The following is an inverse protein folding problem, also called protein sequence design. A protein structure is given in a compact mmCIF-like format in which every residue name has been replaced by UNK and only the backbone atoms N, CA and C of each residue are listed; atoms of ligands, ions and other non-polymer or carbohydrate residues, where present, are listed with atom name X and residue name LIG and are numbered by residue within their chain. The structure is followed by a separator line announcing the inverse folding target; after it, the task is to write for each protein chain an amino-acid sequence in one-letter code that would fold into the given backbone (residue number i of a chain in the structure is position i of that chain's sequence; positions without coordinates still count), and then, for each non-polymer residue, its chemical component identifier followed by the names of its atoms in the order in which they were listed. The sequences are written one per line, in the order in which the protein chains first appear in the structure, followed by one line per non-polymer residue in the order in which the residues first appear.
data_IF_258448131702
#
_entry.id   IF_258448131702
#
_cell.length_a   1.000
_cell.length_b   1.000
_cell.length_c   1.000
_cell.angle_alpha   90.00
_cell.angle_beta   90.00
_cell.angle_gamma   90.00
#
_symmetry.space_group_name_H-M   'P 1'
#
loop_
_entity.id
_entity.type
_entity.pdbx_description
1 polymer ?
#
# COMPACT_ATOMS: atom_id res chain seq x y z
N UNK A 1 -18.65 7.97 -19.42
CA UNK A 1 -17.24 7.80 -19.56
C UNK A 1 -16.82 7.57 -18.18
N UNK A 2 -16.48 6.97 -17.43
CA UNK A 2 -15.63 7.09 -15.97
C UNK A 2 -14.51 7.34 -16.50
N UNK A 3 -13.50 8.74 -16.19
CA UNK A 3 -12.38 8.61 -16.37
C UNK A 3 -11.59 8.50 -14.80
N UNK A 4 -11.40 6.95 -14.61
CA UNK A 4 -10.64 6.38 -13.75
C UNK A 4 -9.71 7.76 -12.68
N UNK A 5 -9.81 7.87 -11.89
CA UNK A 5 -8.81 9.02 -11.25
C UNK A 5 -7.12 8.51 -11.50
N UNK A 6 -6.68 7.55 -11.51
CA UNK A 6 -5.57 7.08 -12.21
C UNK A 6 -5.07 7.67 -13.59
N UNK A 7 -6.09 7.36 -14.21
CA UNK A 7 -5.60 7.95 -15.36
C UNK A 7 -5.57 9.83 -15.64
N UNK A 8 -6.05 10.16 -14.33
CA UNK A 8 -5.97 11.60 -14.66
C UNK A 8 -4.33 12.15 -14.52
N UNK A 9 -3.68 11.22 -13.72
CA UNK A 9 -2.34 11.62 -12.85
C UNK A 9 -1.78 11.30 -14.45
N UNK A 10 -1.94 10.86 -15.28
CA UNK A 10 -1.06 10.58 -16.58
C UNK A 10 0.02 9.79 -16.37
N UNK A 11 0.28 9.35 -15.14
CA UNK A 11 1.27 7.75 -14.45
C UNK A 11 0.76 6.81 -14.73
N UNK A 12 0.01 6.53 -15.51
CA UNK A 12 -0.36 4.98 -15.55
C UNK A 12 -0.31 4.32 -16.90
N UNK A 13 -0.39 2.82 -16.94
CA UNK A 13 -0.18 2.17 -18.59
C UNK A 13 -1.75 0.88 -18.58
N UNK A 14 -2.20 0.76 -19.34
CA UNK A 14 -2.85 -0.43 -19.24
C UNK A 14 -2.27 -1.57 -20.33
N UNK A 15 -2.58 -2.53 -19.24
CA UNK A 15 -2.10 -3.69 -19.38
C UNK A 15 -3.08 -4.74 -20.98
N UNK A 16 -2.69 -4.62 -21.99
CA UNK A 16 -3.44 -5.34 -23.13
C UNK A 16 -3.31 -7.17 -23.38
N UNK A 17 -3.17 -7.52 -22.06
CA UNK A 17 -3.10 -8.86 -21.66
C UNK A 17 -2.24 -9.83 -20.48
N UNK A 18 -2.44 -10.40 -20.29
CA UNK A 18 -1.39 -11.25 -19.22
C UNK A 18 -0.29 -11.32 -19.76
N UNK A 19 0.52 -11.90 -20.64
CA UNK A 19 2.11 -11.51 -21.14
C UNK A 19 2.96 -10.12 -20.89
N UNK A 20 1.88 -9.03 -21.46
CA UNK A 20 2.22 -7.75 -21.95
C UNK A 20 2.44 -7.46 -20.04
N UNK A 21 1.02 -7.67 -19.11
CA UNK A 21 1.37 -7.12 -18.08
C UNK A 21 2.41 -8.06 -16.89
N UNK A 22 3.17 -8.98 -17.58
CA UNK A 22 4.51 -9.22 -16.53
C UNK A 22 5.09 -8.68 -16.94
N UNK A 23 5.42 -8.34 -18.68
CA UNK A 23 6.41 -7.57 -18.95
C UNK A 23 6.56 -6.22 -18.81
N UNK A 24 5.52 -5.15 -18.26
CA UNK A 24 4.99 -4.36 -17.62
C UNK A 24 5.86 -3.97 -16.49
N UNK A 25 5.26 -5.33 -15.91
CA UNK A 25 5.99 -5.32 -14.28
C UNK A 25 7.78 -5.31 -14.14
N UNK A 26 7.85 -6.41 -15.58
CA UNK A 26 9.61 -6.62 -14.97
C UNK A 26 10.25 -5.42 -16.05
N UNK A 27 9.25 -4.57 -16.82
CA UNK A 27 10.15 -3.10 -16.97
C UNK A 27 10.10 -2.32 -16.23
N UNK A 28 9.14 -2.34 -15.09
CA UNK A 28 8.90 -1.18 -14.08
C UNK A 28 10.20 -1.52 -12.67
N UNK A 29 10.04 -3.07 -12.50
CA UNK A 29 10.91 -3.50 -11.36
C UNK A 29 12.20 -3.06 -12.21
N UNK A 30 12.74 -3.07 -13.28
CA UNK A 30 13.78 -2.62 -13.82
C UNK A 30 14.40 -1.45 -14.19
N UNK A 31 13.46 -0.72 -13.91
CA UNK A 31 13.49 0.91 -14.03
C UNK A 31 14.64 1.06 -14.39
N UNK A 32 14.97 1.47 -12.82
CA UNK A 32 16.75 2.42 -12.12
C UNK A 32 17.00 1.12 -11.15
N UNK A 33 18.32 0.65 -11.20
CA UNK A 33 19.03 0.30 -9.99
C UNK A 33 19.01 1.08 -8.83
N UNK A 34 18.50 2.41 -9.10
CA UNK A 34 18.31 3.13 -8.00
C UNK A 34 17.19 3.55 -7.48
N UNK A 35 15.59 2.59 -7.82
CA UNK A 35 14.89 2.57 -7.31
C UNK A 35 14.22 1.99 -6.74
N UNK A 36 14.02 2.13 -5.36
CA UNK A 36 12.87 1.15 -4.14
C UNK A 36 11.39 1.67 -4.26
N UNK A 37 10.62 -0.06 -4.66
CA UNK A 37 9.39 0.35 -5.01
C UNK A 37 8.65 -0.31 -4.35
N UNK A 38 7.63 0.29 -3.55
CA UNK A 38 6.62 -0.20 -3.17
C UNK A 38 5.79 -0.26 -3.85
N UNK A 39 4.86 -2.02 -3.49
CA UNK A 39 3.85 -2.49 -4.57
C UNK A 39 2.55 -2.23 -3.75
N UNK A 40 1.57 -2.61 -5.00
CA UNK A 40 -0.10 -2.11 -3.81
C UNK A 40 -0.85 -2.71 -4.91
N UNK A 41 -1.55 -4.01 -4.75
CA UNK A 41 -2.64 -4.43 -5.43
C UNK A 41 -3.98 -3.69 -4.79
N UNK A 42 -4.67 -2.85 -6.01
CA UNK A 42 -6.68 -2.79 -5.92
C UNK A 42 -7.23 -3.60 -6.73
N UNK A 43 -8.12 -4.28 -6.11
CA UNK A 43 -9.28 -5.25 -6.94
C UNK A 43 -10.02 -4.11 -7.77
N UNK A 44 -10.28 -3.06 -7.62
CA UNK A 44 -10.95 -2.35 -8.42
C UNK A 44 -10.13 -1.04 -8.86
N UNK A 45 -9.75 -0.42 -9.73
CA UNK A 45 -9.26 0.86 -10.19
C UNK A 45 -10.44 2.09 -10.37
N UNK A 46 -11.50 2.04 -9.47
CA UNK A 46 -12.40 2.53 -9.07
C UNK A 46 -11.76 3.09 -7.80
N UNK A 47 -11.07 2.38 -6.70
CA UNK A 47 -10.56 2.30 -5.49
C UNK A 47 -9.32 3.60 -5.12
N UNK A 48 -9.28 4.43 -4.88
CA UNK A 48 -8.26 5.40 -4.24
C UNK A 48 -7.32 4.51 -3.42
N UNK A 49 -6.12 5.16 -3.05
CA UNK A 49 -5.02 5.23 -2.01
C UNK A 49 -5.56 5.90 -0.27
N UNK A 50 -6.57 5.13 0.01
CA UNK A 50 -6.83 5.50 1.39
C UNK A 50 -6.75 4.87 2.34
N UNK A 51 -6.47 4.81 3.36
CA UNK A 51 -5.95 4.20 4.78
C UNK A 51 -7.51 3.73 5.09
N UNK A 52 -7.27 2.85 6.06
CA UNK A 52 -8.44 2.22 6.74
C UNK A 52 -9.03 3.30 7.45
N UNK A 53 -8.53 4.00 8.45
CA UNK A 53 -9.05 5.19 9.45
C UNK A 53 -9.42 6.20 8.57
N UNK A 54 -8.91 6.40 7.39
CA UNK A 54 -9.89 7.65 6.79
C UNK A 54 -10.94 7.02 6.03
N UNK A 55 -10.63 5.73 5.59
CA UNK A 55 -11.82 5.17 4.53
C UNK A 55 -13.16 4.99 6.14
N UNK A 56 -13.12 5.02 7.21
CA UNK A 56 -14.18 4.81 8.45
C UNK A 56 -14.34 6.51 8.48
N UNK A 57 -13.32 7.51 8.15
CA UNK A 57 -13.77 8.55 8.47
C UNK A 57 -14.56 9.71 7.39
N UNK A 58 -14.17 9.20 6.54
CA UNK A 58 -14.09 10.27 5.17
C UNK A 58 -13.25 10.85 4.73
N UNK A 59 -13.29 11.98 3.63
CA UNK A 59 -12.33 12.90 3.79
C UNK A 59 -11.84 13.92 4.70
N UNK A 60 -11.52 13.62 5.41
CA UNK A 60 -10.87 14.81 6.60
C UNK A 60 -9.40 15.11 6.59
N UNK A 61 -9.00 16.17 7.05
CA UNK A 61 -7.58 16.67 7.61
C UNK A 61 -6.55 16.29 8.66
N UNK A 62 -5.65 16.53 8.39
CA UNK A 62 -4.77 15.75 9.04
C UNK A 62 -4.74 15.97 10.81
N UNK A 63 -5.92 16.90 11.22
CA UNK A 63 -5.86 17.33 12.47
C UNK A 63 -6.82 16.54 13.42
N UNK A 64 -7.82 16.08 12.67
CA UNK A 64 -8.95 15.43 12.99
C UNK A 64 -8.54 13.75 12.51
N UNK A 65 -7.95 13.18 11.55
CA UNK A 65 -7.48 12.34 11.19
C UNK A 65 -6.28 11.61 12.80
N UNK A 66 -5.63 12.88 13.37
CA UNK A 66 -4.25 12.20 14.38
C UNK A 66 -5.35 12.46 15.79
N UNK A 67 -6.51 13.27 15.18
CA UNK A 67 -7.27 13.18 16.98
C UNK A 67 -7.75 11.95 17.18
N UNK A 68 -8.77 11.17 16.09
CA UNK A 68 -8.87 9.24 16.23
C UNK A 68 -8.18 8.57 16.43
N UNK A 69 -6.88 9.19 15.50
CA UNK A 69 -5.99 8.28 15.89
C UNK A 69 -5.11 8.08 17.45
N UNK A 70 -4.97 9.31 17.73
CA UNK A 70 -4.75 9.54 19.82
C UNK A 70 -5.69 8.70 20.41
N UNK A 71 -7.01 9.07 19.95
CA UNK A 71 -7.86 7.95 20.70
C UNK A 71 -7.66 6.40 20.86
N UNK A 72 -7.53 5.94 19.39
CA UNK A 72 -7.49 4.96 19.42
C UNK A 72 -6.49 4.23 19.71
N UNK A 73 -5.04 4.85 20.36
CA UNK A 73 -3.77 4.78 20.56
C UNK A 73 -3.94 4.61 22.09
N UNK A 74 -4.77 5.84 22.50
CA UNK A 74 -4.85 5.92 24.28
C UNK A 74 -5.56 4.68 24.75
N UNK A 75 -6.74 4.06 23.98
CA UNK A 75 -7.34 2.99 24.07
C UNK A 75 -6.78 1.45 24.11
N UNK A 76 -5.83 1.44 23.41
CA UNK A 76 -5.27 0.07 22.83
C UNK A 76 -4.12 0.01 24.05
N UNK A 77 -3.63 1.53 24.40
CA UNK A 77 -2.72 1.32 25.59
C UNK A 77 -3.73 0.82 26.90
N UNK A 78 -4.68 1.14 27.29
CA UNK A 78 -5.87 1.27 28.38
C UNK A 78 -6.29 -0.45 28.52
N UNK A 79 -6.19 -0.73 27.45
CA UNK A 79 -6.17 -2.93 27.26
C UNK A 79 -5.13 -3.34 27.82
N UNK A 80 -3.57 -2.26 27.96
CA UNK A 80 -2.45 -3.00 28.16
C UNK A 80 -1.75 -3.11 27.05
N UNK A 81 -2.46 -3.22 25.98
CA UNK A 81 -1.89 -3.95 24.43
C UNK A 81 -0.35 -2.63 23.92
N UNK A 82 0.92 -3.27 23.47
CA UNK A 82 1.62 -2.71 22.95
C UNK A 82 3.12 -2.71 24.66
N UNK A 83 2.67 -3.51 25.54
CA UNK A 83 3.58 -3.43 26.64
C UNK A 83 3.83 -4.93 26.63
N UNK A 84 5.05 -5.20 26.78
CA UNK A 84 5.69 -6.14 26.46
C UNK A 84 7.47 -5.67 27.27
N UNK A 85 8.46 -6.77 26.87
CA UNK A 85 9.61 -6.96 27.97
C UNK A 85 10.56 -5.80 27.43
N UNK A 86 10.67 -5.13 26.40
CA UNK A 86 11.08 -3.94 25.96
C UNK A 86 10.14 -2.57 26.85
N UNK A 87 9.39 -2.71 27.24
CA UNK A 87 8.39 -1.75 28.14
C UNK A 87 7.47 -1.57 26.58
N UNK A 88 6.92 -0.43 26.53
CA UNK A 88 6.09 0.23 25.63
C UNK A 88 6.46 0.34 24.47
N UNK A 89 5.71 -0.26 23.56
CA UNK A 89 5.63 -0.27 21.82
C UNK A 89 5.71 1.31 21.47
N UNK A 90 6.36 1.89 20.34
CA UNK A 90 6.24 3.16 19.55
C UNK A 90 4.91 3.32 19.07
N UNK A 91 4.09 4.33 18.93
CA UNK A 91 2.65 4.50 18.49
C UNK A 91 2.93 3.89 17.17
N UNK A 92 3.68 3.73 16.28
CA UNK A 92 3.92 2.99 14.98
C UNK A 92 4.55 1.73 14.77
N UNK A 93 4.76 1.32 15.84
CA UNK A 93 4.43 -0.26 16.15
C UNK A 93 3.08 -0.78 16.56
N UNK A 94 3.00 -0.23 17.79
CA UNK A 94 1.26 -0.33 17.97
C UNK A 94 0.54 -0.49 16.78
N UNK A 95 0.36 0.92 16.03
CA UNK A 95 -0.50 0.90 15.17
C UNK A 95 -0.49 -0.42 13.76
N UNK A 96 0.97 -0.51 13.28
CA UNK A 96 1.09 -1.85 12.55
C UNK A 96 0.69 -3.30 13.58
N UNK A 97 0.79 -3.37 14.78
CA UNK A 97 0.21 -4.55 15.27
C UNK A 97 -1.59 -4.28 15.54
N UNK A 98 -2.13 -3.34 15.66
CA UNK A 98 -3.16 -3.15 15.54
C UNK A 98 -3.92 -3.71 14.25
N UNK A 99 -3.23 -3.21 13.14
CA UNK A 99 -4.01 -3.52 12.21
C UNK A 99 -3.70 -4.99 11.89
N UNK A 100 -2.25 -5.23 11.89
CA UNK A 100 -2.93 -6.77 11.70
C UNK A 100 -4.00 -7.59 12.06
N UNK A 101 -4.30 -7.03 13.35
CA UNK A 101 -5.85 -7.75 13.90
C UNK A 101 -6.97 -7.02 13.06
N UNK A 102 -6.96 -6.04 12.39
CA UNK A 102 -8.15 -5.55 11.23
C UNK A 102 -8.49 -4.41 12.15
N UNK A 103 -7.89 -3.60 12.72
CA UNK A 103 -8.23 -2.13 13.34
C UNK A 103 -8.01 -1.53 12.50
N UNK A 104 -8.67 -0.20 11.69
CA UNK A 104 -8.87 0.69 11.12
C UNK A 104 -7.60 1.87 11.52
N UNK A 105 -6.56 1.73 10.81
CA UNK A 105 -5.14 2.61 10.98
C UNK A 105 -5.06 3.62 10.18
N UNK A 106 -3.89 4.37 10.01
CA UNK A 106 -2.79 5.04 8.74
C UNK A 106 -2.64 4.65 7.87
N UNK A 107 -1.83 3.72 8.39
CA UNK A 107 -1.09 2.75 7.21
C UNK A 107 -1.46 2.20 6.49
N UNK A 108 -0.59 2.35 5.53
CA UNK A 108 -1.38 1.22 3.89
C UNK A 108 -0.44 0.78 3.95
N UNK A 109 -0.80 -0.81 3.74
CA UNK A 109 -0.25 -2.05 3.31
C UNK A 109 -0.01 -1.93 1.89
N UNK A 110 1.35 -2.11 1.23
CA UNK A 110 2.54 -2.48 0.76
C UNK A 110 3.14 -3.86 0.46
N UNK A 111 3.65 -4.30 -0.56
CA UNK A 111 4.67 -5.08 -1.05
C UNK A 111 5.53 -5.09 -1.39
N UNK A 112 6.88 -5.25 -1.21
CA UNK A 112 8.29 -5.53 -1.70
C UNK A 112 8.00 -6.51 -2.74
N UNK A 113 6.82 -7.16 -2.93
CA UNK A 113 7.15 -8.10 -4.05
C UNK A 113 6.40 -8.26 -4.93
N UNK A 114 6.25 -7.35 -6.48
CA UNK A 114 4.32 -7.14 -7.11
C UNK A 114 4.16 -7.91 -7.19
N UNK A 115 4.59 -10.01 -7.09
CA UNK A 115 3.53 -10.76 -7.31
C UNK A 115 2.62 -10.96 -6.42
N UNK A 116 3.04 -10.89 -5.33
CA UNK A 116 2.19 -10.56 -4.38
C UNK A 116 1.16 -9.08 -4.17
N UNK A 117 1.09 -8.33 -4.42
CA UNK A 117 0.92 -7.20 -4.62
C UNK A 117 -0.58 -7.41 -5.87
N UNK A 118 0.08 -8.24 -7.21
CA UNK A 118 -0.70 -8.53 -8.17
C UNK A 118 -1.78 -9.39 -7.84
N UNK A 119 -1.24 -10.59 -6.64
CA UNK A 119 -2.35 -11.19 -6.34
C UNK A 119 -3.56 -10.50 -6.05
N UNK A 120 -3.12 -9.78 -5.72
CA UNK A 120 -4.69 -8.31 -4.37
C UNK A 120 -5.57 -7.55 -5.87
N UNK A 121 -4.57 -7.12 -6.46
CA UNK A 121 -5.21 -6.33 -8.00
C UNK A 121 -5.77 -7.40 -8.76
N UNK A 122 -5.55 -8.80 -8.64
CA UNK A 122 -6.18 -9.82 -9.40
C UNK A 122 -7.47 -10.58 -8.34
N UNK A 123 -7.85 -10.01 -7.41
CA UNK A 123 -9.07 -10.47 -6.48
C UNK A 123 -10.39 -9.71 -7.03
N UNK A 124 -11.36 -10.75 -7.02
CA UNK A 124 -12.65 -9.75 -7.14
C UNK A 124 -13.15 -8.46 -6.29
N UNK A 125 -13.80 -7.71 -6.67
CA UNK A 125 -13.93 -6.43 -6.20
C UNK A 125 -14.98 -6.79 -5.20
N UNK A 126 -15.60 -5.95 -4.50
CA UNK A 126 -16.66 -6.18 -3.75
C UNK A 126 -17.63 -4.86 -3.31
N UNK A 127 -19.10 -4.90 -3.99
CA UNK A 127 -19.76 -3.66 -3.52
C UNK A 127 -19.84 -3.41 -2.38
N UNK A 128 -20.99 -2.66 -1.99
CA UNK A 128 -21.24 -1.93 -0.72
C UNK A 128 -22.58 -2.98 0.27
N UNK A 129 -22.83 -4.12 -0.27
CA UNK A 129 -23.62 -5.34 0.19
C UNK A 129 -22.29 -6.40 0.32
N UNK A 130 -21.46 -6.60 0.14
CA UNK A 130 -20.09 -7.34 -0.18
C UNK A 130 -20.05 -8.06 -0.97
N UNK A 131 -20.91 -8.05 -2.03
CA UNK A 131 -21.11 -8.97 -3.09
C UNK A 131 -19.86 -8.80 -4.26
N UNK A 132 -19.47 -10.10 -4.65
CA UNK A 132 -18.38 -10.16 -5.22
C UNK A 132 -18.97 -9.87 -7.00
N UNK A 133 -18.38 -8.37 -7.26
CA UNK A 133 -18.49 -8.12 -8.95
C UNK A 133 -16.57 -8.10 -9.43
N UNK A 134 -17.22 -7.61 -10.61
CA UNK A 134 -16.12 -7.84 -11.61
C UNK A 134 -15.59 -6.49 -11.91
N UNK A 135 -14.86 -6.03 -11.61
CA UNK A 135 -13.67 -4.75 -11.85
C UNK A 135 -12.53 -4.42 -12.49
N UNK A 136 -11.99 -3.43 -12.92
CA UNK A 136 -10.77 -3.57 -13.44
C UNK A 136 -9.91 -3.70 -12.01
N UNK A 137 -8.44 -4.28 -12.42
CA UNK A 137 -7.57 -3.58 -11.08
C UNK A 137 -6.48 -2.56 -11.47
N UNK A 138 -5.67 -2.62 -10.19
CA UNK A 138 -4.44 -1.49 -10.19
C UNK A 138 -3.92 -2.15 -9.75
N UNK A 139 -2.48 -2.71 -10.40
CA UNK A 139 -1.35 -2.82 -9.55
C UNK A 139 0.06 -1.46 -9.84
N UNK A 140 -0.32 -0.72 -8.22
CA UNK A 140 0.22 0.55 -8.15
C UNK A 140 1.88 0.10 -7.73
N UNK A 141 2.79 0.75 -8.41
CA UNK A 141 4.25 0.81 -8.06
C UNK A 141 4.65 2.11 -7.78
N UNK A 142 5.07 2.19 -6.18
CA UNK A 142 5.12 3.12 -5.84
C UNK A 142 7.10 3.77 -5.43
N UNK A 143 7.45 4.64 -5.84
CA UNK A 143 8.82 5.06 -6.06
C UNK A 143 9.20 5.70 -4.43
N UNK A 144 9.71 4.80 -3.54
CA UNK A 144 10.40 5.39 -2.57
C UNK A 144 11.63 5.32 -1.90
N UNK A 145 12.40 5.26 -2.71
CA UNK A 145 13.70 5.79 -2.88
C UNK A 145 13.95 7.25 -1.90
N UNK A 146 14.75 6.92 -1.15
CA UNK A 146 15.15 8.22 -0.31
C UNK A 146 13.61 8.86 0.59
N UNK A 147 12.55 7.98 0.15
CA UNK A 147 11.92 8.30 1.83
C UNK A 147 12.05 7.60 3.06
N UNK A 148 12.15 8.23 4.33
CA UNK A 148 12.98 8.12 5.68
C UNK A 148 12.16 7.20 5.59
N UNK A 149 12.35 5.80 6.89
CA UNK A 149 11.98 4.68 7.16
C UNK A 149 11.94 4.92 8.76
N UNK A 150 10.64 4.65 9.58
CA UNK A 150 10.55 4.37 11.09
C UNK A 150 10.14 3.38 11.30
N UNK A 151 9.93 2.75 12.44
CA UNK A 151 9.85 1.45 13.63
C UNK A 151 11.06 0.92 14.00
N UNK A 152 12.07 1.11 12.94
CA UNK A 152 13.34 0.14 13.36
C UNK A 152 14.48 1.35 14.21
N UNK A 153 14.41 2.10 14.33
CA UNK A 153 15.28 3.57 14.81
C UNK A 153 15.17 3.58 16.09
N UNK A 154 16.11 3.61 17.00
CA UNK A 154 16.40 3.95 18.23
C UNK A 154 15.86 5.63 18.70
N UNK A 155 15.56 5.78 19.61
CA UNK A 155 15.46 7.36 20.02
C UNK A 155 17.05 8.08 19.39
N UNK A 156 16.69 8.99 18.74
CA UNK A 156 17.83 9.96 18.15
C UNK A 156 18.61 10.95 19.34
N UNK A 157 18.34 10.57 20.32
CA UNK A 157 18.25 11.19 21.68
C UNK A 157 18.14 12.49 21.88
N UNK A 158 17.38 12.73 21.03
CA UNK A 158 17.11 14.36 20.80
C UNK A 158 16.28 14.68 22.39
N UNK A 159 15.91 15.59 22.97
CA UNK A 159 15.16 16.72 24.39
C UNK A 159 13.81 15.76 24.43
N UNK A 160 13.09 16.00 22.99
CA UNK A 160 11.76 15.44 22.50
C UNK A 160 11.49 14.09 22.67
N UNK A 161 12.77 13.16 22.31
CA UNK A 161 12.43 12.09 22.82
C UNK A 161 12.81 11.21 23.45
N UNK A 162 12.91 12.02 24.60
CA UNK A 162 13.00 11.47 26.06
C UNK A 162 12.22 11.80 26.57
N UNK A 163 10.87 12.76 26.37
CA UNK A 163 9.84 13.36 27.18
C UNK A 163 8.87 12.32 26.45
N UNK A 164 8.53 12.37 25.28
CA UNK A 164 7.55 11.19 25.01
C UNK A 164 7.86 10.16 23.97
N UNK A 165 9.18 9.51 24.60
CA UNK A 165 9.66 8.15 23.30
C UNK A 165 8.52 7.40 22.44
N UNK A 166 7.19 7.42 22.71
CA UNK A 166 6.52 6.45 22.49
C UNK A 166 6.05 7.38 21.31
N UNK A 167 5.23 8.42 21.15
CA UNK A 167 4.37 9.04 20.39
C UNK A 167 5.68 9.80 19.61
N UNK A 168 7.03 10.61 19.75
CA UNK A 168 7.50 10.65 18.86
C UNK A 168 7.78 10.99 17.47
N UNK A 169 8.59 9.38 17.24
CA UNK A 169 8.48 8.83 16.20
C UNK A 169 7.49 9.10 14.64
N UNK A 170 6.47 8.84 15.42
CA UNK A 170 4.99 9.01 14.43
C UNK A 170 5.07 10.99 14.23
N UNK A 171 5.18 11.97 15.40
CA UNK A 171 5.14 12.59 15.31
C UNK A 171 6.29 13.94 13.99
N UNK A 172 7.24 13.34 14.69
CA UNK A 172 8.26 13.41 14.12
C UNK A 172 8.31 13.87 12.63
N UNK A 173 7.85 11.87 12.35
CA UNK A 173 7.82 11.69 11.05
C UNK A 173 6.39 12.65 10.20
N UNK A 174 5.45 12.84 10.61
CA UNK A 174 4.25 13.46 10.46
C UNK A 174 5.15 15.26 10.26
N UNK A 175 5.46 15.74 10.60
CA UNK A 175 5.60 17.06 10.59
C UNK A 175 7.00 17.22 9.85
N UNK A 176 7.77 16.34 9.15
CA UNK A 176 8.33 16.19 7.83
C UNK A 176 7.69 16.93 6.83
N UNK A 177 6.18 16.75 6.44
CA UNK A 177 5.63 17.01 5.48
C UNK A 177 5.10 16.08 4.07
N UNK A 178 6.36 14.83 4.08
CA UNK A 178 6.52 13.83 3.58
C UNK A 178 6.48 12.33 3.55
N UNK A 179 5.89 11.49 2.75
CA UNK A 179 5.24 9.97 3.40
C UNK A 179 6.80 9.42 3.41
N UNK A 180 6.37 8.51 4.41
CA UNK A 180 7.68 7.88 4.64
C UNK A 180 7.31 6.24 4.64
N UNK A 181 8.21 5.48 5.19
CA UNK A 181 7.97 3.93 5.47
C UNK A 181 7.93 3.74 6.56
N UNK A 182 6.98 2.84 7.22
CA UNK A 182 6.93 2.42 8.15
C UNK A 182 7.45 0.84 8.28
N UNK A 183 8.22 0.19 8.99
CA UNK A 183 9.02 -1.31 9.40
C UNK A 183 8.31 -1.80 10.53
N UNK A 184 7.59 -2.98 10.28
CA UNK A 184 7.57 -3.66 11.55
C UNK A 184 8.92 -4.21 11.66
N UNK A 185 9.26 -4.57 13.40
CA UNK A 185 10.47 -5.15 13.80
C UNK A 185 9.84 -6.16 13.90
N UNK A 186 9.20 -6.79 14.48
CA UNK A 186 8.28 -7.89 15.10
C UNK A 186 7.36 -8.53 14.04
N UNK A 187 7.64 -8.63 12.80
CA UNK A 187 6.35 -8.89 12.05
C UNK A 187 5.76 -10.26 11.86
N UNK A 188 4.23 -10.00 11.66
CA UNK A 188 3.81 -11.21 12.01
C UNK A 188 3.68 -12.27 10.88
N UNK A 189 3.50 -13.78 11.19
CA UNK A 189 3.49 -14.24 10.04
C UNK A 189 2.94 -13.66 7.98
N UNK A 190 1.52 -13.21 8.53
CA UNK A 190 1.32 -12.49 7.47
C UNK A 190 2.10 -11.69 6.89
N UNK A 191 2.02 -10.46 7.46
CA UNK A 191 2.80 -9.57 7.01
C UNK A 191 4.18 -10.21 6.46
N UNK A 192 5.11 -10.89 7.02
CA UNK A 192 6.14 -11.91 6.27
C UNK A 192 5.95 -12.76 5.13
N UNK A 193 4.96 -13.46 5.02
CA UNK A 193 4.56 -14.24 3.84
C UNK A 193 3.67 -13.22 2.80
N UNK A 194 3.22 -12.10 2.41
CA UNK A 194 3.15 -10.81 2.14
C UNK A 194 4.22 -10.29 1.55
N UNK A 195 5.76 -10.32 2.46
CA UNK A 195 6.41 -8.96 1.97
C UNK A 195 6.51 -7.94 2.53
N UNK A 196 5.37 -7.85 3.42
CA UNK A 196 4.94 -6.55 3.49
C UNK A 196 5.37 -5.71 4.53
N UNK A 197 5.17 -3.82 4.36
CA UNK A 197 5.30 -3.17 5.10
C UNK A 197 4.15 -2.13 4.89
N UNK A 198 4.55 -0.96 5.14
CA UNK A 198 3.52 0.08 5.49
C UNK A 198 4.10 1.57 4.95
N UNK A 199 3.05 2.34 4.42
CA UNK A 199 3.53 3.65 3.65
C UNK A 199 2.32 4.36 4.80
N UNK A 200 3.37 5.69 4.88
CA UNK A 200 2.38 6.21 5.92
C UNK A 200 3.11 8.02 5.89
N UNK A 201 1.56 8.83 5.67
CA UNK A 201 2.26 10.28 5.48
C UNK A 201 1.23 11.51 6.31
N UNK A 202 1.44 12.33 6.44
CA UNK A 202 0.23 13.32 6.51
C UNK A 202 -0.63 13.57 5.36
N UNK A 203 -1.75 13.67 5.94
CA UNK A 203 -3.12 13.45 4.99
C UNK A 203 -2.94 14.90 4.20
N UNK A 204 -3.41 15.10 2.85
CA UNK A 204 -3.40 16.24 1.99
C UNK A 204 -4.73 17.01 2.77
N UNK A 205 -4.23 18.21 2.36
CA UNK A 205 -5.84 19.41 2.33
C UNK A 205 -7.03 18.33 2.15
N UNK A 206 -7.99 18.29 2.29
CA UNK A 206 -9.53 18.30 1.96
C UNK A 206 -9.75 18.61 0.14
N UNK A 207 -9.37 19.67 -0.40
CA UNK A 207 -9.76 20.02 -1.29
C UNK A 207 -8.85 19.13 -2.18
N UNK A 208 -7.41 18.68 -1.75
CA UNK A 208 -6.35 18.44 -2.70
C UNK A 208 -6.31 16.85 -2.49
N UNK A 209 -7.65 16.30 -1.86
CA UNK A 209 -7.42 15.03 -1.99
C UNK A 209 -8.96 14.14 -3.09
N UNK A 210 -8.86 14.80 -4.19
CA UNK A 210 -9.61 14.48 -5.16
C UNK A 210 -8.32 13.78 -6.19
N UNK A 211 -7.07 13.49 -6.01
CA UNK A 211 -5.99 12.80 -6.96
C UNK A 211 -6.48 11.50 -5.89
N UNK A 212 -5.72 9.74 -6.38
CA UNK A 212 -5.97 8.40 -6.53
C UNK A 212 -5.24 8.35 -4.81
N UNK A 213 -4.40 9.75 -4.36
CA UNK A 213 -3.51 8.84 -3.65
C UNK A 213 -4.27 10.61 -2.36
N UNK A 214 -5.53 10.05 -1.57
CA UNK A 214 -5.63 10.23 -0.58
C UNK A 214 -5.21 10.38 0.48
N UNK A 215 -4.36 10.18 1.15
CA UNK A 215 -4.06 9.45 2.51
C UNK A 215 -2.42 9.83 2.59
N UNK A 216 -1.44 10.47 1.87
CA UNK A 216 -1.02 10.98 1.42
C UNK A 216 -0.19 11.98 0.12
N UNK A 217 0.58 13.02 -0.16
CA UNK A 217 1.17 13.48 -1.01
C UNK A 217 2.24 12.74 -2.06
N UNK A 218 1.87 12.19 -3.17
CA UNK A 218 2.86 11.74 -3.96
C UNK A 218 3.33 13.05 -5.07
N UNK A 219 4.45 13.84 -4.87
CA UNK A 219 5.04 14.80 -5.99
C UNK A 219 5.23 14.49 -7.01
N UNK A 220 4.61 14.44 -8.21
CA UNK A 220 4.46 13.88 -9.74
C UNK A 220 4.26 15.22 -10.30
N UNK A 221 4.97 15.29 -11.82
CA UNK A 221 5.01 16.19 -12.96
C UNK A 221 4.15 15.48 -13.68
N UNK A 222 2.90 15.91 -14.14
CA UNK A 222 1.99 15.54 -15.12
C UNK A 222 2.92 14.94 -16.51
N UNK A 223 2.41 13.55 -17.06
CA UNK A 223 3.03 12.23 -17.56
C UNK A 223 2.26 12.27 -19.03
N UNK A 224 2.72 11.81 -19.99
CA UNK A 224 1.87 11.44 -21.04
C UNK A 224 2.28 9.75 -20.95
N UNK A 225 0.47 9.11 -21.17
CA UNK A 225 0.72 7.51 -20.49
C UNK A 225 1.37 7.04 -21.86
N UNK A 226 1.37 7.92 -23.49
CA UNK A 226 2.50 6.60 -24.28
C UNK A 226 3.66 6.83 -24.11
N UNK A 227 3.84 8.19 -23.49
CA UNK A 227 5.37 8.57 -22.89
C UNK A 227 5.74 7.29 -22.20
N UNK A 228 5.07 7.34 -21.20
CA UNK A 228 5.25 6.51 -19.97
C UNK A 228 5.37 5.26 -20.67
N UNK A 229 4.32 4.38 -21.44
CA UNK A 229 5.05 3.30 -22.15
C UNK A 229 6.23 2.84 -22.64
N UNK A 230 6.27 4.10 -24.07
CA UNK A 230 7.90 4.28 -24.54
C UNK A 230 8.94 3.96 -23.26
N UNK A 231 8.80 4.98 -22.59
CA UNK A 231 9.70 4.84 -21.46
C UNK A 231 10.03 3.15 -20.69
N UNK A 232 9.30 2.84 -20.02
CA UNK A 232 9.39 1.45 -19.54
C UNK A 232 9.82 0.41 -20.67
N UNK A 233 9.65 0.32 -21.71
CA UNK A 233 10.04 -0.09 -22.70
C UNK A 233 11.89 -0.26 -23.30
N UNK A 234 12.20 0.84 -23.39
CA UNK A 234 13.51 1.06 -23.60
C UNK A 234 14.50 0.33 -22.80
N UNK A 235 15.22 -0.75 -23.92
CA UNK A 235 15.85 -1.06 -23.04
C UNK A 235 17.51 -0.52 -22.94
N UNK A 236 17.54 0.31 -23.59
CA UNK A 236 19.14 1.29 -23.27
C UNK A 236 18.75 2.43 -23.03
N UNK A 237 18.35 2.66 -21.80
CA UNK A 237 17.57 4.46 -21.69
C UNK A 237 18.75 5.36 -21.55
N UNK A 238 18.80 6.02 -22.23
CA UNK A 238 20.26 7.12 -22.79
C UNK A 238 20.81 7.72 -21.37
N UNK A 239 21.86 7.54 -20.86
CA UNK A 239 22.94 8.16 -19.49
C UNK A 239 23.02 9.64 -19.81
N UNK A 240 21.79 10.35 -19.73
CA UNK A 240 21.91 11.64 -19.60
C UNK A 240 20.20 13.16 -19.97
N UNK A 241 19.39 12.14 -20.48
CA UNK A 241 18.53 12.93 -19.87
C UNK A 241 17.76 12.70 -18.86
N UNK A 242 17.51 13.84 -18.32
CA UNK A 242 16.88 13.62 -16.86
C UNK A 242 16.18 12.45 -16.69
N UNK A 243 16.57 11.39 -16.28
CA UNK A 243 15.39 10.26 -15.59
C UNK A 243 14.64 11.24 -14.73
N UNK A 244 13.37 11.41 -14.96
CA UNK A 244 12.56 12.34 -14.02
C UNK A 244 12.20 10.70 -13.24
N UNK A 245 12.62 10.63 -12.19
CA UNK A 245 12.09 9.65 -10.92
C UNK A 245 10.98 9.30 -11.39
N UNK A 246 10.43 8.19 -11.71
CA UNK A 246 9.31 7.66 -11.82
C UNK A 246 8.55 7.61 -10.13
N UNK A 247 7.79 8.53 -10.05
CA UNK A 247 7.22 8.88 -8.57
C UNK A 247 6.22 7.35 -8.33
N UNK A 248 5.81 7.21 -9.15
CA UNK A 248 4.80 6.05 -9.63
C UNK A 248 4.33 5.48 -10.72
N UNK A 249 3.83 4.25 -11.15
CA UNK A 249 3.12 3.59 -11.97
C UNK A 249 2.10 2.75 -11.77
N UNK A 250 0.83 3.62 -12.29
CA UNK A 250 -0.37 2.57 -12.26
C UNK A 250 -0.88 2.16 -13.23
N UNK A 251 -0.45 0.13 -13.13
CA UNK A 251 -0.77 -0.39 -14.25
C UNK A 251 -2.31 -0.91 -14.36
N UNK A 252 -3.31 -0.36 -14.79
CA UNK A 252 -4.66 -0.65 -15.15
C UNK A 252 -4.81 -2.20 -15.61
N UNK A 253 -5.50 -3.15 -15.07
CA UNK A 253 -5.28 -4.62 -15.55
C UNK A 253 -7.00 -4.98 -16.06
N UNK A 254 -7.76 -4.92 -16.58
CA UNK A 254 -8.47 -5.17 -17.24
C UNK A 254 -8.98 -6.40 -16.71
N UNK A 255 -10.69 -6.70 -16.07
CA UNK A 255 -11.32 -7.48 -15.38
C UNK A 255 -11.15 -8.88 -16.17
N UNK A 256 -11.45 -8.77 -17.49
CA UNK A 256 -11.30 -9.97 -18.24
C UNK A 256 -10.06 -11.14 -18.05
N UNK A 257 -9.18 -10.36 -17.59
CA UNK A 257 -8.23 -11.58 -18.08
C UNK A 257 -7.49 -11.81 -16.52
N UNK A 258 -7.94 -11.25 -15.18
CA UNK A 258 -8.13 -11.39 -13.74
C UNK A 258 -6.95 -12.81 -13.69
N UNK A 259 -8.46 -13.49 -13.89
CA UNK A 259 -8.39 -15.12 -13.29
C UNK A 259 -7.49 -15.92 -13.96
N UNK A 260 -6.75 -15.56 -15.64
CA UNK A 260 -6.00 -16.21 -16.11
C UNK A 260 -4.30 -15.87 -15.16
N UNK A 261 -4.88 -14.96 -14.49
CA UNK A 261 -3.49 -14.22 -13.91
C UNK A 261 -3.43 -15.17 -12.66
N UNK A 262 -4.61 -14.96 -11.94
CA UNK A 262 -4.41 -15.69 -10.94
C UNK A 262 -4.00 -16.76 -10.57
N UNK A 263 -4.25 -17.76 -11.78
CA UNK A 263 -4.16 -19.19 -11.72
C UNK A 263 -2.61 -19.46 -12.67
N UNK A 264 -1.99 -18.31 -13.26
CA UNK A 264 -0.45 -18.26 -13.23
C UNK A 264 0.63 -17.77 -11.85
N UNK A 265 -0.14 -16.82 -11.11
CA UNK A 265 0.36 -16.50 -9.64
C UNK A 265 0.31 -18.02 -9.13
N UNK A 266 -0.78 -18.71 -8.84
CA UNK A 266 -0.28 -19.95 -8.19
C UNK A 266 0.47 -21.01 -9.12
N UNK A 267 0.20 -21.42 -10.23
CA UNK A 267 1.37 -22.00 -10.21
C UNK A 267 2.72 -21.82 -10.91
N UNK A 268 2.86 -20.69 -11.00
CA UNK A 268 4.31 -20.39 -11.11
C UNK A 268 5.21 -19.47 -10.05
N UNK A 269 3.87 -18.46 -9.46
CA UNK A 269 4.95 -17.78 -8.23
C UNK A 269 4.45 -18.23 -6.69
N UNK A 270 3.41 -19.42 -6.61
CA UNK A 270 3.04 -19.62 -5.70
C UNK A 270 2.65 -18.63 -4.86
N UNK A 271 1.52 -18.00 -5.33
CA UNK A 271 0.78 -16.94 -5.14
C UNK A 271 -0.38 -17.12 -4.55
N UNK A 272 -1.24 -17.75 -3.79
CA UNK A 272 -2.45 -17.98 -3.89
C UNK A 272 -3.19 -17.59 -2.00
N UNK A 273 -3.92 -17.86 -1.83
CA UNK A 273 -4.50 -17.33 -0.16
C UNK A 273 -3.97 -18.33 1.20
N UNK A 274 -3.88 -19.74 0.86
CA UNK A 274 -2.80 -20.79 1.55
C UNK A 274 -2.12 -19.82 1.98
N UNK A 275 -0.86 -19.50 0.93
CA UNK A 275 0.77 -18.96 1.48
C UNK A 275 0.74 -17.36 1.64
N UNK A 276 -0.18 -15.97 1.06
CA UNK A 276 -0.03 -15.07 1.76
C UNK A 276 -1.37 -15.04 3.20
N UNK A 277 -2.04 -15.98 3.43
CA UNK A 277 -2.79 -16.22 4.87
C UNK A 277 -2.27 -17.09 5.57
N UNK A 278 -1.19 -17.45 6.27
CA UNK A 278 -0.83 -18.72 6.68
C UNK A 278 -1.18 -18.31 7.96
N UNK A 279 -2.44 -17.53 8.70
CA UNK A 279 -2.58 -17.33 10.05
C UNK A 279 -4.53 -18.02 10.25
N UNK A 280 -4.18 -17.85 11.48
CA UNK A 280 -5.68 -18.56 11.87
C UNK A 280 -6.88 -17.67 11.49
N UNK A 281 -6.48 -16.21 11.20
CA UNK A 281 -7.46 -15.31 10.57
C UNK A 281 -7.75 -16.13 9.45
N UNK A 282 -6.44 -16.03 7.80
CA UNK A 282 -6.59 -16.63 6.96
C UNK A 282 -7.33 -17.89 6.73
N UNK A 283 -7.09 -18.66 7.99
CA UNK A 283 -8.02 -19.93 7.89
C UNK A 283 -9.83 -19.58 7.91
N UNK A 284 -9.91 -19.18 8.61
CA UNK A 284 -11.19 -18.88 9.35
C UNK A 284 -11.88 -17.73 7.62
N UNK A 285 -11.26 -17.03 7.14
CA UNK A 285 -11.56 -16.07 5.84
C UNK A 285 -11.80 -17.26 4.51
N UNK A 286 -10.73 -17.93 4.29
CA UNK A 286 -10.82 -19.03 3.55
C UNK A 286 -11.87 -20.14 3.67
N UNK A 287 -11.89 -20.60 5.20
CA UNK A 287 -13.25 -21.48 5.42
C UNK A 287 -14.47 -21.07 4.92
N UNK A 288 -14.96 -19.78 5.18
CA UNK A 288 -16.48 -19.30 5.03
C UNK A 288 -16.19 -19.15 3.61
N UNK A 289 -15.21 -18.98 2.56
CA UNK A 289 -15.36 -18.52 1.55
C UNK A 289 -15.51 -20.35 0.26
N UNK A 290 -15.31 -21.22 0.89
CA UNK A 290 -15.41 -22.49 0.79
C UNK A 290 -16.50 -23.51 1.23
N UNK A 291 -17.32 -23.02 2.42
CA UNK A 291 -18.68 -23.16 2.91
C UNK A 291 -19.84 -22.66 2.07
N UNK A 292 -19.94 -21.94 0.94
CA UNK A 292 -20.89 -20.64 0.44
C UNK A 292 -20.91 -21.78 -0.98
N UNK A 293 -19.87 -22.52 -1.41
CA UNK A 293 -20.22 -22.92 -2.89
C UNK A 293 -20.47 -24.80 -2.61
N UNK A 294 -20.86 -25.18 -1.61
CA UNK A 294 -21.73 -25.97 -0.77
C UNK A 294 -23.09 -26.04 0.28
N UNK A 295 -23.34 -25.63 -0.97
CA UNK A 295 -25.30 -25.86 -0.49
C UNK A 295 -26.14 -26.00 -1.86
#
# INVERSE_FOLDING_TARGET
MSTHAWKRTGWFVEARGSRDLFSLIGAIGGYSSQASLAWRGMASSDYELTSSLQRTLGPVDEATLRLQERKLLAAAREWGLGYGPGGWASDLQLLADLQHYGTATRLLDVSSNPMTALWFACQPAQDHTGAHISRDGVLLAVNTAGWKRYGRSRPDGSYSAIENPIAWELEHALAQGTPFIVESLMPNDRLRAQEGFFLAGEVPLVSDQISPFASFKVDSSPMEPDRLREHLRDPNPQRGSGRGRLPFVAVLIPSQFKAKVLQRLENSFNRHSRVLFPDFTGFREYSARSSTVRL
#
